data_IF_427378012288
#
_entry.id   IF_427378012288
#
_cell.length_a   1.000
_cell.length_b   1.000
_cell.length_c   1.000
_cell.angle_alpha   90.00
_cell.angle_beta   90.00
_cell.angle_gamma   90.00
#
_symmetry.space_group_name_H-M   'P 1'
#
loop_
_entity.id
_entity.type
_entity.pdbx_description
1 polymer ?
#
# COMPACT_ATOMS: atom_id res chain seq x y z
N UNK A 1 26.42 -0.39 26.16
CA UNK A 1 26.34 -0.22 25.28
C UNK A 1 26.16 -1.27 23.56
N UNK A 2 25.14 -1.70 23.60
CA UNK A 2 24.27 -0.35 22.43
C UNK A 2 23.06 -0.92 22.11
N UNK A 3 21.54 -0.97 22.58
CA UNK A 3 20.74 -1.59 22.46
C UNK A 3 20.36 -1.07 20.97
N UNK A 4 20.45 -2.07 20.19
CA UNK A 4 19.71 -2.11 18.90
C UNK A 4 18.70 -1.58 18.68
N UNK A 5 18.21 -0.29 18.96
CA UNK A 5 16.62 -0.47 18.48
C UNK A 5 16.22 -1.34 16.93
N UNK A 6 15.37 -1.59 16.85
CA UNK A 6 14.85 -2.66 15.60
C UNK A 6 13.88 -1.70 15.59
N UNK A 7 13.98 -1.05 14.13
CA UNK A 7 12.86 -0.09 13.50
C UNK A 7 12.00 -1.09 12.52
N UNK A 8 10.71 -1.83 12.98
CA UNK A 8 10.11 -2.33 11.98
C UNK A 8 10.00 -1.80 10.78
N UNK A 9 10.75 -1.99 9.52
CA UNK A 9 11.68 -1.46 8.69
C UNK A 9 10.39 -1.80 7.57
N UNK A 10 9.66 -0.26 7.18
CA UNK A 10 9.13 0.18 5.77
C UNK A 10 10.47 -1.03 5.18
N UNK A 11 9.59 -1.44 3.74
CA UNK A 11 10.85 -1.46 2.19
C UNK A 11 11.73 -0.21 2.29
N UNK A 12 12.89 0.14 3.13
CA UNK A 12 14.46 0.64 2.97
C UNK A 12 14.73 1.16 2.04
N UNK A 13 13.98 2.30 1.20
CA UNK A 13 14.78 2.40 -0.12
C UNK A 13 16.20 2.54 0.25
N UNK A 14 16.83 1.92 -0.18
CA UNK A 14 18.65 1.54 0.00
C UNK A 14 18.43 -0.23 0.60
N UNK A 15 18.00 -0.68 0.66
CA UNK A 15 18.24 -2.20 1.09
C UNK A 15 18.10 -3.24 -0.33
N UNK A 16 19.34 -3.63 -0.36
CA UNK A 16 19.59 -5.00 -1.60
C UNK A 16 18.81 -5.59 -2.07
N UNK A 17 17.88 -5.69 -1.23
CA UNK A 17 16.51 -6.61 -1.28
C UNK A 17 15.46 -6.14 -2.05
N UNK A 18 15.24 -4.68 -1.77
CA UNK A 18 14.29 -3.81 -2.05
C UNK A 18 15.31 -3.05 -4.23
N UNK A 19 16.51 -2.65 -4.01
CA UNK A 19 17.64 -2.93 -5.14
C UNK A 19 17.04 -3.77 -6.09
N UNK A 20 16.93 -5.16 -5.21
CA UNK A 20 16.95 -6.07 -6.57
C UNK A 20 16.31 -6.46 -7.13
N UNK A 21 14.84 -6.57 -6.28
CA UNK A 21 13.17 -6.94 -6.97
C UNK A 21 13.15 -5.64 -7.90
N UNK A 22 13.22 -4.16 -7.12
CA UNK A 22 12.30 -3.20 -8.44
C UNK A 22 13.57 -2.78 -9.29
N UNK A 23 14.93 -2.91 -8.89
CA UNK A 23 15.81 -2.19 -10.09
C UNK A 23 16.86 -3.17 -11.04
N UNK A 24 16.57 -4.87 -10.90
CA UNK A 24 16.97 -6.20 -11.28
C UNK A 24 18.50 -5.82 -11.11
N UNK A 25 18.87 -5.41 -9.71
CA UNK A 25 20.59 -5.76 -9.59
C UNK A 25 21.02 -5.11 -8.59
N UNK A 26 21.70 -5.48 -7.92
CA UNK A 26 22.82 -4.97 -6.64
C UNK A 26 23.82 -5.07 -7.03
N UNK A 27 24.89 -4.02 -6.30
CA UNK A 27 26.73 -4.15 -6.59
C UNK A 27 26.98 -5.21 -5.30
N UNK A 28 27.94 -5.62 -6.26
CA UNK A 28 28.57 -6.43 -4.80
C UNK A 28 29.01 -5.92 -4.00
N UNK A 29 29.36 -4.54 -3.93
CA UNK A 29 29.78 -3.36 -2.71
C UNK A 29 29.01 -2.95 -2.07
N UNK A 30 27.32 -3.69 -1.86
CA UNK A 30 26.30 -3.32 -1.43
C UNK A 30 26.34 -3.43 0.14
N UNK A 31 25.92 -2.62 1.16
CA UNK A 31 26.43 -2.56 2.38
C UNK A 31 25.43 -3.70 2.69
N UNK A 32 24.39 -4.47 2.63
CA UNK A 32 23.61 -5.40 2.91
C UNK A 32 24.94 -6.94 2.82
N UNK A 33 25.73 -6.98 1.81
CA UNK A 33 26.40 -8.25 1.31
C UNK A 33 27.68 -7.57 2.01
N UNK A 34 28.08 -6.55 2.62
CA UNK A 34 29.69 -6.43 2.63
C UNK A 34 30.22 -7.48 3.78
N UNK A 35 29.60 -7.99 4.55
CA UNK A 35 29.88 -8.99 5.45
C UNK A 35 29.91 -9.98 5.21
N UNK A 36 29.43 -10.84 4.03
CA UNK A 36 29.28 -11.90 4.32
C UNK A 36 29.65 -12.45 2.51
N UNK A 37 30.75 -13.43 2.50
CA UNK A 37 30.83 -13.93 1.44
C UNK A 37 29.82 -14.73 0.63
N UNK A 38 29.17 -14.69 -1.00
CA UNK A 38 28.46 -15.87 -1.21
C UNK A 38 29.10 -15.77 -2.45
N UNK A 39 30.37 -16.14 -2.72
CA UNK A 39 31.02 -16.55 -3.96
C UNK A 39 30.55 -15.66 -5.25
N UNK A 40 30.47 -15.96 -6.23
CA UNK A 40 29.99 -15.14 -7.33
C UNK A 40 29.57 -14.44 -7.30
N UNK A 41 28.13 -14.06 -6.19
CA UNK A 41 27.04 -13.32 -6.04
C UNK A 41 27.38 -12.16 -5.57
N UNK A 42 28.82 -12.24 -4.86
CA UNK A 42 29.53 -11.48 -3.82
C UNK A 42 30.58 -10.45 -4.72
N UNK A 43 30.83 -11.61 -5.65
CA UNK A 43 32.39 -10.86 -6.55
C UNK A 43 31.69 -9.74 -7.89
N UNK A 44 30.35 -11.02 -8.34
CA UNK A 44 29.90 -9.38 -9.58
C UNK A 44 28.60 -8.86 -9.06
N UNK A 45 28.35 -9.05 -7.99
CA UNK A 45 26.68 -8.50 -7.63
C UNK A 45 25.46 -9.57 -8.12
N UNK A 46 24.70 -9.38 -7.56
CA UNK A 46 23.16 -10.04 -8.30
C UNK A 46 22.52 -9.23 -8.80
N UNK A 47 21.93 -10.25 -9.97
CA UNK A 47 21.17 -9.35 -11.15
C UNK A 47 20.01 -10.29 -11.94
N UNK A 48 19.22 -9.61 -12.35
CA UNK A 48 18.05 -10.43 -13.15
C UNK A 48 17.41 -9.69 -13.93
N UNK A 49 16.58 -10.27 -15.34
CA UNK A 49 16.09 -9.49 -15.99
C UNK A 49 14.71 -9.66 -16.03
N UNK A 50 13.79 -9.68 -14.92
CA UNK A 50 12.05 -10.02 -14.70
C UNK A 50 11.70 -8.69 -14.32
N UNK A 51 11.15 -8.08 -15.16
CA UNK A 51 10.23 -6.77 -15.25
C UNK A 51 9.82 -6.53 -13.79
N UNK A 52 9.82 -7.02 -12.65
CA UNK A 52 9.17 -6.86 -11.26
C UNK A 52 8.43 -5.85 -11.34
N UNK A 53 7.50 -4.85 -11.64
CA UNK A 53 7.11 -3.81 -11.19
C UNK A 53 5.66 -3.67 -10.63
N UNK A 54 5.46 -3.44 -9.28
CA UNK A 54 5.05 -2.64 -8.64
C UNK A 54 3.78 -1.68 -9.74
N UNK A 55 2.72 -1.81 -10.70
CA UNK A 55 2.61 -1.53 -11.46
C UNK A 55 1.38 -0.81 -11.75
N UNK A 56 0.79 -1.47 -11.56
CA UNK A 56 -0.94 -1.12 -11.59
C UNK A 56 -1.53 0.12 -10.24
N UNK A 57 -2.30 0.97 -10.54
CA UNK A 57 -2.50 1.99 -9.98
C UNK A 57 -4.07 2.59 -10.50
N UNK A 58 -4.74 2.51 -10.03
CA UNK A 58 -6.56 2.28 -10.28
C UNK A 58 -7.58 2.15 -8.98
N UNK A 59 -8.74 2.77 -9.67
CA UNK A 59 -9.89 2.55 -8.52
C UNK A 59 -10.47 1.59 -9.04
N UNK A 60 -10.24 -0.16 -8.25
CA UNK A 60 -11.32 -1.17 -8.60
C UNK A 60 -12.02 -1.92 -7.55
N UNK A 61 -12.04 -1.02 -6.86
CA UNK A 61 -13.07 -0.97 -5.60
C UNK A 61 -14.03 0.08 -5.58
N UNK A 62 -15.33 -0.31 -4.89
CA UNK A 62 -16.37 0.21 -5.16
C UNK A 62 -17.55 0.30 -3.62
N UNK A 63 -18.21 0.83 -3.28
CA UNK A 63 -19.12 0.60 -2.50
C UNK A 63 -20.67 1.26 -3.44
N UNK A 64 -21.39 0.23 -3.54
CA UNK A 64 -22.57 0.55 -4.23
C UNK A 64 -23.95 0.75 -2.87
N UNK A 65 -24.67 1.92 -3.23
CA UNK A 65 -25.62 1.83 -2.22
C UNK A 65 -27.28 1.84 -2.71
N UNK A 66 -28.24 2.16 -2.22
CA UNK A 66 -29.17 2.75 -2.87
C UNK A 66 -30.05 3.99 -2.56
N UNK A 67 -30.14 5.06 -3.53
CA UNK A 67 -30.37 6.48 -3.24
C UNK A 67 -32.10 7.07 -2.89
N UNK A 68 -32.23 5.68 -2.75
CA UNK A 68 -34.06 5.86 -2.12
C UNK A 68 -34.05 5.72 -0.74
N UNK A 69 -33.22 4.52 -0.31
CA UNK A 69 -33.28 4.57 1.81
C UNK A 69 -31.75 4.83 2.12
N UNK A 70 -30.68 5.09 1.08
CA UNK A 70 -30.06 5.62 1.90
C UNK A 70 -29.23 7.19 1.62
N UNK A 71 -28.90 7.68 2.67
CA UNK A 71 -27.76 8.87 2.38
C UNK A 71 -26.66 8.97 3.08
N UNK A 72 -25.46 9.33 2.11
CA UNK A 72 -24.24 9.31 2.57
C UNK A 72 -24.09 10.57 4.17
N UNK A 73 -23.81 10.13 5.11
CA UNK A 73 -23.45 10.76 6.37
C UNK A 73 -22.18 11.64 6.02
N UNK A 74 -21.13 10.33 5.80
CA UNK A 74 -19.49 10.58 5.52
C UNK A 74 -19.16 9.79 4.87
N UNK A 75 -17.73 10.19 4.29
CA UNK A 75 -16.52 9.28 3.61
C UNK A 75 -15.51 9.58 4.36
N UNK A 76 -14.49 8.39 4.25
CA UNK A 76 -13.38 8.20 4.86
C UNK A 76 -12.60 8.85 3.13
N UNK A 77 -11.34 10.26 3.93
CA UNK A 77 -10.97 11.15 2.63
C UNK A 77 -9.77 10.01 2.36
N UNK A 78 -9.22 10.29 1.27
CA UNK A 78 -7.84 9.81 0.49
C UNK A 78 -6.51 9.75 1.55
N UNK A 79 -5.74 8.87 1.13
CA UNK A 79 -4.65 8.62 2.12
C UNK A 79 -3.39 9.88 1.94
N UNK A 80 -2.57 10.68 2.55
CA UNK A 80 -1.93 12.01 2.18
C UNK A 80 -0.95 11.93 1.23
N UNK A 81 -1.21 12.65 0.25
CA UNK A 81 -0.80 12.52 -1.23
C UNK A 81 1.07 12.79 -0.68
N UNK A 82 1.75 13.92 0.32
CA UNK A 82 2.72 13.82 0.71
C UNK A 82 3.60 12.27 1.21
N UNK A 83 2.31 11.76 2.18
CA UNK A 83 3.28 10.59 2.64
C UNK A 83 3.17 9.52 1.29
N UNK A 84 2.16 9.43 -0.08
CA UNK A 84 2.10 8.96 -0.82
C UNK A 84 3.23 8.70 -2.12
N UNK A 85 3.59 9.94 -2.12
CA UNK A 85 5.24 10.42 -2.93
C UNK A 85 6.48 9.93 -2.62
N UNK A 86 6.72 9.48 -0.92
CA UNK A 86 7.98 8.83 -0.10
C UNK A 86 7.47 7.58 -0.13
N UNK A 87 6.50 6.52 -0.99
CA UNK A 87 6.34 5.39 -1.08
C UNK A 87 5.83 4.62 -2.46
N UNK A 88 6.98 4.15 -2.48
CA UNK A 88 6.45 3.66 -3.93
C UNK A 88 5.84 2.34 -4.34
N UNK A 89 4.99 1.50 -3.64
CA UNK A 89 3.45 0.85 -3.54
C UNK A 89 3.20 0.70 -2.80
N UNK A 90 1.76 0.12 -2.73
CA UNK A 90 1.43 -1.37 -1.57
C UNK A 90 1.88 -2.63 -1.74
N UNK A 91 1.69 -3.33 -1.05
CA UNK A 91 1.56 -3.52 0.74
C UNK A 91 3.18 -3.05 0.79
N UNK A 92 2.88 -2.53 2.03
CA UNK A 92 3.66 -1.64 2.94
C UNK A 92 4.10 -1.92 4.84
N UNK A 93 5.17 -1.79 5.21
CA UNK A 93 5.08 -1.88 6.60
C UNK A 93 3.91 -1.98 7.68
N UNK A 94 3.41 -0.21 6.85
CA UNK A 94 2.11 0.21 7.97
C UNK A 94 0.83 0.35 7.15
N UNK A 95 0.48 -0.70 6.19
CA UNK A 95 0.07 -1.00 5.23
C UNK A 95 -0.59 -2.40 4.62
N UNK A 96 -1.20 -3.26 5.23
CA UNK A 96 -0.97 -4.71 4.94
C UNK A 96 -1.33 -5.15 3.76
N UNK A 97 -1.74 -4.07 2.96
CA UNK A 97 -2.73 -4.44 1.88
C UNK A 97 -2.11 -3.55 0.65
N UNK A 98 -2.16 -4.01 -0.39
CA UNK A 98 -2.22 -3.18 -1.91
C UNK A 98 -3.05 -2.66 -1.84
N UNK A 99 -4.54 -2.49 -1.44
CA UNK A 99 -5.31 -1.39 -1.46
C UNK A 99 -5.59 -0.65 -0.41
N UNK A 100 -6.08 0.74 -0.79
CA UNK A 100 -6.44 1.37 0.23
C UNK A 100 -8.23 1.11 1.18
N UNK A 101 -7.88 0.99 2.09
CA UNK A 101 -9.62 1.10 2.40
C UNK A 101 -10.34 2.25 2.00
N UNK A 102 -11.44 1.72 1.50
CA UNK A 102 -12.74 2.90 1.55
C UNK A 102 -13.69 2.36 2.82
N UNK A 103 -14.59 3.58 3.06
CA UNK A 103 -15.12 3.69 4.31
C UNK A 103 -15.97 4.75 3.95
N UNK A 104 -17.21 4.15 4.05
CA UNK A 104 -18.28 5.00 3.72
C UNK A 104 -19.82 5.60 5.33
N UNK A 105 -20.00 6.23 5.70
CA UNK A 105 -20.91 6.11 6.80
C UNK A 105 -22.60 6.54 6.14
N UNK A 106 -23.48 5.75 6.46
CA UNK A 106 -24.52 5.66 5.73
C UNK A 106 -25.74 6.37 6.90
N UNK A 107 -26.74 6.95 6.22
CA UNK A 107 -28.46 7.51 7.34
C UNK A 107 -29.19 6.48 6.37
N UNK A 108 -30.01 5.85 7.36
CA UNK A 108 -31.18 5.56 6.90
C UNK A 108 -32.01 6.33 6.79
N UNK A 109 -32.68 6.51 5.66
CA UNK A 109 -33.94 7.27 4.93
C UNK A 109 -35.10 6.93 4.83
N UNK A 110 -35.76 7.07 6.03
CA UNK A 110 -37.49 6.51 6.17
C UNK A 110 -38.49 7.10 5.47
N UNK A 111 -39.26 6.78 4.18
CA UNK A 111 -40.20 7.68 3.83
C UNK A 111 -41.30 7.31 4.90
N UNK A 112 -41.90 8.53 5.43
CA UNK A 112 -42.93 8.13 6.33
C UNK A 112 -44.42 8.01 5.62
N UNK A 113 -45.32 6.89 5.61
CA UNK A 113 -46.14 6.38 4.79
C UNK A 113 -46.98 6.65 4.94
N UNK A 114 -47.44 7.51 3.64
CA UNK A 114 -48.44 8.33 3.64
C UNK A 114 -49.63 7.99 4.06
N UNK A 115 -49.93 7.38 4.87
CA UNK A 115 -51.36 7.13 5.12
C UNK A 115 -52.76 7.86 4.86
N UNK A 116 -53.30 7.75 3.13
CA UNK A 116 -54.41 8.40 2.80
C UNK A 116 -55.42 7.76 3.84
N UNK A 117 -55.88 8.76 4.65
CA UNK A 117 -56.99 9.05 5.62
C UNK A 117 -58.34 9.11 4.61
N UNK A 118 -58.49 7.68 4.21
CA UNK A 118 -60.15 7.49 2.97
C UNK A 118 -61.30 7.62 4.68
N UNK A 119 -61.42 9.44 4.52
CA UNK A 119 -63.01 9.24 4.66
C UNK A 119 -64.05 8.52 4.40
#
# INVERSE_FOLDING_TARGET
PTTANCPLSLPVTGSGVYDYVSKGSVSADHEDLQDHDYGSFTASGLSHNLGLRTGFEGVIDYIWYTTSSLSISGLLGPVDKSYLGRIVGFPHAHYPSDHVCILAEFKLRFKPETREAKF
#
